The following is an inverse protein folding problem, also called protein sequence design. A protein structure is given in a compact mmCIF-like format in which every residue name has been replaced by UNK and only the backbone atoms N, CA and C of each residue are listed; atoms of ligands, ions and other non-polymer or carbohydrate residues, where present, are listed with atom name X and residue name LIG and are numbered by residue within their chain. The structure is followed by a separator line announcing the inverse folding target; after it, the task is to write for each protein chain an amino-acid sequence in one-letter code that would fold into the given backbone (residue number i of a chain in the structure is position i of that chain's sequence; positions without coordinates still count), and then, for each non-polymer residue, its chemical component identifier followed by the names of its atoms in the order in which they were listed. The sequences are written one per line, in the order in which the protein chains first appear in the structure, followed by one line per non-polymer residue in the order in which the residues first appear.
data_IF_734026555067
#
_entry.id   IF_734026555067
#
_cell.length_a   1.000
_cell.length_b   1.000
_cell.length_c   1.000
_cell.angle_alpha   90.00
_cell.angle_beta   90.00
_cell.angle_gamma   90.00
#
_symmetry.space_group_name_H-M   'P 1'
#
loop_
_entity.id
_entity.type
_entity.pdbx_description
1 polymer ?
#
# COMPACT_ATOMS: atom_id res chain seq x y z
N UNK A 1 -28.95 -62.53 -16.03
CA UNK A 1 -30.21 -62.29 -14.75
C UNK A 1 -29.00 -61.70 -13.71
N UNK A 2 -28.88 -60.78 -13.94
CA UNK A 2 -28.12 -59.50 -12.65
C UNK A 2 -28.79 -58.84 -12.10
N UNK A 3 -29.30 -59.12 -10.86
CA UNK A 3 -30.36 -58.76 -9.84
C UNK A 3 -29.57 -57.00 -9.92
N UNK A 4 -29.89 -56.03 -9.82
CA UNK A 4 -29.50 -54.50 -9.07
C UNK A 4 -30.21 -54.55 -7.74
N UNK A 5 -29.57 -54.62 -6.52
CA UNK A 5 -30.43 -53.58 -5.26
C UNK A 5 -30.18 -52.35 -5.73
N UNK A 6 -31.09 -51.86 -5.55
CA UNK A 6 -31.27 -50.85 -5.10
C UNK A 6 -31.14 -50.24 -3.78
N UNK A 7 -30.19 -48.83 -3.40
CA UNK A 7 -29.93 -48.58 -1.97
C UNK A 7 -31.23 -47.84 -1.96
N UNK A 8 -31.60 -47.81 -0.45
CA UNK A 8 -32.47 -46.66 0.01
C UNK A 8 -31.99 -45.11 0.09
N UNK A 9 -32.76 -44.65 -0.24
CA UNK A 9 -32.47 -42.88 -0.45
C UNK A 9 -32.30 -43.05 1.08
N UNK A 10 -30.85 -42.82 1.54
CA UNK A 10 -30.94 -41.83 3.22
C UNK A 10 -32.02 -39.99 2.59
N UNK A 11 -33.13 -40.40 3.87
CA UNK A 11 -33.88 -38.94 4.34
C UNK A 11 -32.86 -37.59 4.62
N UNK A 12 -32.75 -36.90 4.09
CA UNK A 12 -31.95 -35.82 4.84
C UNK A 12 -32.87 -35.29 5.58
N UNK A 13 -32.56 -34.96 7.26
CA UNK A 13 -33.59 -34.79 8.24
C UNK A 13 -33.53 -33.07 7.90
N UNK A 14 -34.24 -32.42 8.08
CA UNK A 14 -34.26 -30.66 7.76
C UNK A 14 -33.27 -30.20 9.13
N UNK A 15 -32.63 -29.18 8.05
CA UNK A 15 -31.47 -29.23 8.30
C UNK A 15 -31.13 -28.07 9.83
N UNK A 16 -30.82 -28.43 10.77
CA UNK A 16 -30.98 -27.72 12.11
C UNK A 16 -30.53 -26.12 11.87
N UNK A 17 -31.83 -25.33 12.17
CA UNK A 17 -31.41 -23.53 12.32
C UNK A 17 -30.26 -23.25 13.10
N UNK A 18 -29.56 -22.80 12.90
CA UNK A 18 -28.47 -21.67 13.83
C UNK A 18 -27.54 -22.47 14.85
N UNK A 19 -26.65 -22.93 13.86
CA UNK A 19 -25.26 -22.64 14.81
C UNK A 19 -25.14 -21.58 14.62
N UNK A 20 -25.64 -20.68 16.02
CA UNK A 20 -24.84 -19.70 16.33
C UNK A 20 -23.36 -19.68 16.23
N UNK A 21 -22.78 -18.85 15.47
CA UNK A 21 -21.26 -19.15 15.52
C UNK A 21 -21.06 -18.90 16.96
N UNK A 22 -20.94 -20.49 18.07
CA UNK A 22 -19.92 -19.66 19.29
C UNK A 22 -19.25 -18.61 18.71
N UNK A 23 -19.35 -17.87 19.52
CA UNK A 23 -18.32 -16.46 20.29
C UNK A 23 -17.33 -17.59 21.25
N UNK A 24 -16.39 -17.89 20.65
CA UNK A 24 -15.46 -19.30 21.29
C UNK A 24 -15.48 -17.92 22.42
N UNK A 25 -15.35 -18.34 23.98
CA UNK A 25 -15.39 -17.60 24.46
C UNK A 25 -13.85 -17.37 24.65
N UNK A 26 -13.39 -16.23 24.06
CA UNK A 26 -12.17 -15.60 23.77
C UNK A 26 -11.30 -16.05 25.30
N UNK A 27 -10.44 -17.37 25.49
CA UNK A 27 -10.20 -18.16 26.59
C UNK A 27 -9.01 -16.89 26.80
N UNK A 28 -9.04 -16.49 28.19
CA UNK A 28 -8.51 -15.48 29.26
C UNK A 28 -7.21 -15.32 28.60
N UNK A 29 -6.84 -14.67 27.52
CA UNK A 29 -5.70 -13.92 26.74
C UNK A 29 -4.97 -12.84 27.69
N UNK A 30 -3.61 -13.98 28.02
CA UNK A 30 -3.03 -12.90 28.98
C UNK A 30 -2.67 -11.76 28.47
N UNK A 31 -2.28 -10.85 29.34
CA UNK A 31 -2.19 -9.28 29.47
C UNK A 31 -1.60 -9.66 28.40
N UNK A 32 -0.22 -9.79 27.83
CA UNK A 32 0.99 -9.39 27.07
C UNK A 32 0.21 -9.62 25.31
N UNK A 33 -0.99 -10.51 25.63
CA UNK A 33 -1.36 -10.70 23.98
C UNK A 33 -2.66 -9.40 23.71
N UNK A 34 -3.01 -8.86 24.92
CA UNK A 34 -4.09 -7.91 24.67
C UNK A 34 -3.40 -6.74 24.21
N UNK A 35 -1.95 -6.66 25.03
CA UNK A 35 -1.11 -5.58 25.00
C UNK A 35 -0.70 -5.07 23.59
N UNK A 36 -0.46 -6.21 22.65
CA UNK A 36 0.05 -6.53 21.64
C UNK A 36 -0.82 -6.12 20.52
N UNK A 37 -1.91 -6.37 20.77
CA UNK A 37 -3.45 -6.49 20.01
C UNK A 37 -3.81 -5.00 20.05
N UNK A 38 -4.06 -4.49 21.25
CA UNK A 38 -3.98 -2.83 21.56
C UNK A 38 -3.13 -1.84 20.58
N UNK A 39 -1.68 -2.58 20.74
CA UNK A 39 -0.84 -1.52 20.16
C UNK A 39 -0.56 -1.80 18.72
N UNK A 40 -0.91 -2.91 18.66
CA UNK A 40 -1.06 -3.69 16.51
C UNK A 40 -1.80 -2.15 16.32
N UNK A 41 -3.42 -2.64 16.61
CA UNK A 41 -4.79 -1.38 16.64
C UNK A 41 -4.22 -0.27 16.76
N UNK A 42 -3.87 0.53 17.41
CA UNK A 42 -3.33 1.98 17.61
C UNK A 42 -2.20 2.06 16.52
N UNK A 43 -1.18 1.33 16.09
CA UNK A 43 -0.43 1.90 15.08
C UNK A 43 -1.40 1.79 13.67
N UNK A 44 -2.18 0.95 13.52
CA UNK A 44 -3.29 0.76 12.49
C UNK A 44 -4.09 2.07 12.25
N UNK A 45 -4.52 2.90 13.71
CA UNK A 45 -5.45 4.33 13.60
C UNK A 45 -4.44 5.24 13.34
N UNK A 46 -3.20 5.29 13.28
CA UNK A 46 -2.40 6.33 13.36
C UNK A 46 -1.32 6.16 12.56
N UNK A 47 -1.66 5.02 11.18
CA UNK A 47 -1.18 5.09 10.03
C UNK A 47 -0.43 6.49 9.04
N UNK A 48 -1.84 7.19 9.36
CA UNK A 48 -1.19 8.31 8.58
C UNK A 48 -0.77 9.63 9.56
N UNK A 49 -0.02 9.78 10.69
CA UNK A 49 0.19 10.62 11.94
C UNK A 49 1.99 10.19 11.28
N UNK A 50 2.30 10.83 10.57
CA UNK A 50 3.90 10.93 10.10
C UNK A 50 4.47 12.41 10.74
N UNK A 51 3.54 13.74 11.21
CA UNK A 51 4.12 14.80 11.57
C UNK A 51 3.50 15.43 12.71
N UNK A 52 4.08 15.56 13.64
CA UNK A 52 5.59 16.21 13.58
C UNK A 52 6.94 15.34 13.78
N UNK A 53 7.88 15.26 12.72
CA UNK A 53 8.79 14.46 12.85
C UNK A 53 10.10 14.97 13.78
N UNK A 54 10.74 13.75 14.60
CA UNK A 54 11.16 14.55 15.73
C UNK A 54 12.86 14.01 14.83
N UNK A 55 13.52 13.55 15.98
CA UNK A 55 15.08 12.63 15.67
C UNK A 55 15.00 12.03 14.48
N UNK A 56 15.47 11.67 13.73
CA UNK A 56 16.11 10.38 12.72
C UNK A 56 14.78 10.84 11.82
N UNK A 57 14.08 11.28 11.52
CA UNK A 57 12.93 11.86 11.15
C UNK A 57 11.67 10.61 11.68
N UNK A 58 11.90 10.13 12.75
CA UNK A 58 10.69 9.42 13.32
C UNK A 58 10.03 9.98 13.80
N UNK A 59 8.51 9.08 13.83
CA UNK A 59 6.99 9.78 13.85
C UNK A 59 6.21 9.31 14.85
N UNK A 60 5.58 9.87 15.32
CA UNK A 60 4.26 9.56 16.21
C UNK A 60 4.20 8.02 15.80
N UNK A 61 3.83 7.31 14.96
CA UNK A 61 3.40 6.21 14.63
C UNK A 61 4.53 5.23 14.73
N UNK A 62 5.40 5.71 14.05
CA UNK A 62 6.83 5.02 14.66
C UNK A 62 6.87 4.50 15.63
N UNK A 63 6.66 5.08 17.09
CA UNK A 63 6.57 5.19 17.83
C UNK A 63 5.77 3.66 18.40
N UNK A 64 4.48 3.42 17.77
CA UNK A 64 3.36 2.58 18.01
C UNK A 64 4.03 1.47 17.49
N UNK A 65 4.52 1.22 16.56
CA UNK A 65 5.51 0.60 15.30
C UNK A 65 6.52 0.13 16.51
N UNK A 66 7.00 0.52 16.89
CA UNK A 66 8.04 -0.31 17.65
C UNK A 66 7.28 -1.11 18.60
N UNK A 67 6.66 0.66 19.28
CA UNK A 67 5.84 -0.67 21.01
C UNK A 67 5.31 -2.26 20.63
N UNK A 68 4.66 -2.07 18.94
CA UNK A 68 3.96 -3.24 18.45
C UNK A 68 5.02 -4.46 18.49
N UNK A 69 5.99 -3.76 17.87
CA UNK A 69 7.23 -4.95 17.34
C UNK A 69 7.67 -5.12 18.85
N UNK A 70 7.96 -4.64 19.94
CA UNK A 70 8.35 -5.18 20.94
C UNK A 70 7.83 -6.07 21.79
N UNK A 71 6.48 -5.82 21.61
CA UNK A 71 4.89 -6.71 22.30
C UNK A 71 5.13 -7.92 21.67
N UNK A 72 4.99 -8.00 20.54
CA UNK A 72 4.65 -8.97 19.85
C UNK A 72 5.98 -9.95 20.01
N UNK A 73 7.28 -9.45 19.72
CA UNK A 73 8.72 -10.33 20.40
C UNK A 73 8.50 -10.90 21.36
N UNK A 74 7.84 -9.95 22.78
CA UNK A 74 7.69 -11.04 24.09
C UNK A 74 6.47 -11.74 23.78
N UNK A 75 5.81 -11.74 23.20
CA UNK A 75 4.69 -12.75 23.27
C UNK A 75 4.85 -14.44 22.58
N UNK A 76 5.48 -13.72 21.19
CA UNK A 76 6.27 -14.66 20.37
C UNK A 76 6.99 -15.41 21.69
N UNK A 77 8.10 -14.96 22.38
CA UNK A 77 8.99 -15.71 22.86
C UNK A 77 8.57 -16.20 24.23
N UNK A 78 7.84 -15.26 25.38
CA UNK A 78 6.81 -16.00 26.30
C UNK A 78 6.31 -17.31 25.92
N UNK A 79 5.20 -17.25 24.81
CA UNK A 79 4.52 -18.39 24.06
C UNK A 79 5.23 -19.74 23.39
N UNK A 80 6.53 -19.14 23.32
CA UNK A 80 7.19 -20.01 22.38
C UNK A 80 6.84 -20.49 21.13
N UNK A 81 5.72 -19.67 20.77
CA UNK A 81 5.31 -19.14 19.06
C UNK A 81 6.73 -19.64 18.21
N UNK A 82 6.00 -20.40 16.95
CA UNK A 82 7.39 -20.17 15.76
C UNK A 82 6.77 -18.85 14.66
N UNK A 83 7.80 -18.17 14.62
CA UNK A 83 7.93 -16.86 14.14
C UNK A 83 8.01 -17.24 12.49
N UNK A 84 6.87 -16.68 11.72
CA UNK A 84 7.59 -16.83 10.38
C UNK A 84 7.53 -15.46 9.42
N UNK A 85 8.89 -15.42 8.79
CA UNK A 85 9.48 -14.51 8.17
C UNK A 85 9.45 -14.22 6.21
N UNK A 86 7.72 -13.46 6.25
CA UNK A 86 8.02 -13.49 4.94
C UNK A 86 9.01 -12.44 4.39
N UNK A 87 9.06 -12.79 3.29
CA UNK A 87 9.81 -11.91 2.20
C UNK A 87 11.39 -11.30 2.55
N UNK A 88 12.02 -12.29 3.60
CA UNK A 88 13.10 -12.77 4.10
C UNK A 88 13.95 -12.20 2.88
N UNK A 89 14.50 -13.23 1.80
CA UNK A 89 15.56 -13.05 0.80
C UNK A 89 15.49 -11.55 0.08
N UNK A 90 14.62 -11.09 -0.35
CA UNK A 90 14.55 -9.97 -0.60
C UNK A 90 14.95 -8.86 -0.46
N UNK A 91 14.50 -8.62 0.79
CA UNK A 91 14.92 -7.78 2.32
C UNK A 91 15.88 -8.08 2.40
N UNK A 92 16.78 -9.20 2.74
CA UNK A 92 18.09 -9.40 2.95
C UNK A 92 19.19 -8.88 2.06
N UNK A 93 18.23 -9.22 0.64
CA UNK A 93 19.02 -8.68 -0.77
C UNK A 93 19.42 -6.94 -0.43
N UNK A 94 18.22 -5.99 -0.58
CA UNK A 94 18.01 -4.81 -0.87
C UNK A 94 18.95 -4.41 1.03
N UNK A 95 18.88 -5.10 2.04
CA UNK A 95 19.93 -4.30 3.36
C UNK A 95 21.20 -4.95 2.88
N UNK A 96 21.64 -5.84 2.36
CA UNK A 96 22.78 -6.45 2.56
C UNK A 96 23.39 -4.85 1.17
N UNK A 97 22.69 -4.90 0.04
CA UNK A 97 23.49 -3.83 -0.88
C UNK A 97 23.15 -3.24 -0.21
N UNK A 98 22.56 -2.21 0.53
CA UNK A 98 22.41 -0.88 0.87
C UNK A 98 23.32 -0.40 1.87
N UNK A 99 24.06 -1.68 2.90
CA UNK A 99 25.23 -1.47 3.80
C UNK A 99 26.62 -1.57 2.78
N UNK A 100 26.72 -2.43 2.10
CA UNK A 100 27.42 -2.48 0.98
C UNK A 100 27.95 -1.13 0.36
N UNK A 101 26.49 -0.64 0.02
CA UNK A 101 26.86 0.85 -0.93
C UNK A 101 27.17 1.68 0.06
N UNK A 102 26.35 2.11 1.24
CA UNK A 102 26.30 2.87 2.34
C UNK A 102 27.87 2.55 3.17
N UNK A 103 28.52 1.69 2.90
CA UNK A 103 30.02 1.78 3.53
C UNK A 103 30.97 2.41 2.49
N UNK A 104 30.46 2.37 0.99
CA UNK A 104 31.32 2.91 -0.50
C UNK A 104 31.03 4.64 -0.02
N UNK A 105 29.85 4.64 -0.14
CA UNK A 105 28.94 6.19 -0.39
C UNK A 105 29.67 7.26 0.79
N UNK A 106 29.46 8.50 -0.16
CA UNK A 106 29.46 9.82 0.86
C UNK A 106 28.69 10.08 1.87
N UNK A 107 27.85 9.42 2.39
CA UNK A 107 26.67 9.64 3.36
C UNK A 107 26.50 8.12 4.27
N UNK A 108 27.63 8.06 4.84
CA UNK A 108 27.72 6.75 5.37
C UNK A 108 26.15 6.56 6.57
N UNK A 109 26.55 7.85 7.41
CA UNK A 109 25.59 8.44 8.51
C UNK A 109 23.87 7.92 8.26
N UNK A 110 23.76 8.54 6.92
CA UNK A 110 22.48 8.45 5.88
C UNK A 110 21.98 7.27 5.78
N UNK A 111 22.81 6.34 4.98
CA UNK A 111 22.54 5.22 4.82
C UNK A 111 22.39 4.07 6.09
N UNK A 112 23.08 4.32 6.99
CA UNK A 112 22.55 3.58 9.11
C UNK A 112 21.24 3.79 8.98
N UNK A 113 20.90 4.93 8.72
CA UNK A 113 20.10 5.64 9.65
C UNK A 113 18.49 4.60 8.32
N UNK A 114 19.05 4.78 6.85
CA UNK A 114 17.74 4.22 6.37
C UNK A 114 17.84 2.73 5.90
N UNK A 115 18.95 2.36 5.84
CA UNK A 115 18.67 0.49 6.44
C UNK A 115 18.35 0.23 7.90
N UNK A 116 18.24 0.98 9.09
CA UNK A 116 17.27 1.13 9.90
C UNK A 116 16.07 0.97 10.06
N UNK A 117 15.75 1.73 9.30
CA UNK A 117 14.04 2.16 8.75
C UNK A 117 13.43 1.29 7.85
N UNK A 118 14.27 0.31 7.06
CA UNK A 118 13.89 -0.81 6.36
C UNK A 118 13.74 -1.66 7.23
N UNK A 119 14.84 -1.82 8.07
CA UNK A 119 14.83 -2.89 9.03
C UNK A 119 13.54 -2.77 9.97
N UNK A 120 13.13 -1.92 10.06
CA UNK A 120 11.81 -1.73 11.27
C UNK A 120 10.85 -2.19 10.42
N UNK A 121 10.92 -1.47 9.46
CA UNK A 121 9.43 -1.73 8.53
C UNK A 121 9.40 -3.02 8.11
N UNK A 122 10.40 -4.02 8.00
CA UNK A 122 10.54 -5.49 7.76
C UNK A 122 10.14 -6.03 8.86
N UNK A 123 10.36 -5.87 9.86
CA UNK A 123 9.95 -6.62 11.33
C UNK A 123 8.60 -5.86 11.75
N UNK A 124 8.12 -4.85 10.88
CA UNK A 124 6.41 -4.81 11.08
C UNK A 124 6.16 -5.49 10.28
N UNK A 125 5.99 -5.65 9.14
CA UNK A 125 5.53 -6.77 8.23
C UNK A 125 5.89 -8.12 8.82
N UNK A 126 6.56 -8.44 9.42
CA UNK A 126 7.39 -9.48 10.29
C UNK A 126 5.88 -9.53 11.56
N UNK A 127 5.66 -9.49 12.42
CA UNK A 127 4.77 -9.01 12.92
C UNK A 127 3.31 -9.08 12.97
N UNK A 128 2.98 -7.78 12.16
CA UNK A 128 1.78 -8.12 11.18
C UNK A 128 1.21 -9.53 10.64
N UNK A 129 2.16 -10.18 10.22
CA UNK A 129 2.04 -11.31 9.77
C UNK A 129 1.98 -12.35 10.70
N UNK A 130 2.15 -12.19 11.55
CA UNK A 130 2.33 -13.47 12.43
C UNK A 130 0.96 -12.85 13.69
N UNK A 131 1.31 -11.64 14.17
CA UNK A 131 0.42 -11.50 15.09
C UNK A 131 -1.69 -11.82 14.56
N UNK A 132 -1.64 -11.09 13.12
CA UNK A 132 -3.04 -11.20 12.61
C UNK A 132 -3.61 -12.16 12.29
N UNK A 133 -2.37 -13.34 12.47
CA UNK A 133 -3.06 -14.73 12.25
C UNK A 133 -4.16 -15.42 12.91
N UNK A 134 -4.62 -14.47 14.30
CA UNK A 134 -6.09 -15.18 14.58
C UNK A 134 -7.09 -13.99 14.07
N UNK A 135 -8.63 -14.49 13.41
CA UNK A 135 -9.44 -14.13 12.70
C UNK A 135 -9.74 -12.42 13.26
N UNK A 136 -9.88 -12.55 14.82
CA UNK A 136 -10.26 -11.71 15.65
C UNK A 136 -9.36 -10.26 15.61
N UNK A 137 -8.22 -10.92 15.69
CA UNK A 137 -7.16 -9.89 15.59
C UNK A 137 -7.43 -8.88 14.35
N UNK A 138 -6.90 -9.80 12.67
CA UNK A 138 -7.30 -9.19 11.97
C UNK A 138 -8.49 -8.77 11.51
N UNK A 139 -9.06 -8.73 12.21
CA UNK A 139 -11.10 -8.20 12.54
C UNK A 139 -10.63 -6.65 12.93
N UNK A 140 -9.91 -6.92 14.06
CA UNK A 140 -9.81 -5.41 14.61
C UNK A 140 -8.91 -4.19 14.21
N UNK A 141 -8.00 -4.82 13.38
CA UNK A 141 -7.12 -4.07 12.78
C UNK A 141 -7.29 -3.53 11.72
N UNK A 142 -8.17 -4.31 10.82
CA UNK A 142 -8.85 -3.85 9.86
C UNK A 142 -9.81 -2.87 9.64
N UNK A 143 -10.65 -3.38 10.68
CA UNK A 143 -11.52 -1.91 10.70
C UNK A 143 -11.44 -1.21 11.63
N UNK A 144 -10.15 -0.59 12.47
CA UNK A 144 -9.56 0.07 13.16
C UNK A 144 -8.97 0.46 11.60
N UNK A 145 -8.35 0.75 10.79
CA UNK A 145 -7.87 0.96 9.40
C UNK A 145 -8.85 1.87 8.48
N UNK A 146 -9.79 1.04 8.51
CA UNK A 146 -10.73 1.29 7.58
C UNK A 146 -11.61 2.25 7.87
N UNK A 147 -12.20 2.62 9.88
CA UNK A 147 -12.74 3.38 10.56
C UNK A 147 -12.11 4.79 10.22
N UNK A 148 -10.51 4.43 10.82
CA UNK A 148 -9.41 5.84 11.09
C UNK A 148 -9.28 6.70 9.68
N UNK A 149 -9.10 5.67 8.22
CA UNK A 149 -8.89 5.98 7.28
C UNK A 149 -10.20 7.12 7.17
N UNK A 150 -11.16 6.84 6.99
CA UNK A 150 -12.60 7.50 6.48
C UNK A 150 -12.54 8.71 7.76
N UNK A 151 -12.42 8.43 8.83
CA UNK A 151 -12.30 9.38 10.17
C UNK A 151 -11.06 10.58 9.39
N UNK A 152 -10.00 10.20 9.37
CA UNK A 152 -8.83 11.22 8.79
C UNK A 152 -9.31 11.85 7.49
N UNK A 153 -9.79 11.14 6.57
CA UNK A 153 -10.35 11.80 5.32
C UNK A 153 -11.26 12.70 5.58
N UNK A 154 -12.17 12.73 6.39
CA UNK A 154 -13.42 13.50 7.21
C UNK A 154 -12.50 14.92 7.44
N UNK A 155 -11.60 14.40 8.41
CA UNK A 155 -10.77 15.53 8.86
C UNK A 155 -9.58 16.44 8.52
N UNK A 156 -9.08 15.95 7.17
CA UNK A 156 -8.64 16.27 6.16
C UNK A 156 -9.49 17.27 5.07
N UNK A 157 -10.76 17.53 4.88
CA UNK A 157 -11.79 17.90 4.38
C UNK A 157 -12.16 19.03 4.93
N UNK A 158 -12.06 18.71 6.37
CA UNK A 158 -12.82 19.80 7.51
C UNK A 158 -11.74 20.93 7.58
N UNK A 159 -10.46 20.74 7.66
CA UNK A 159 -9.22 21.33 7.96
C UNK A 159 -8.92 22.07 6.55
N UNK A 160 -9.12 21.88 5.63
CA UNK A 160 -9.05 22.62 3.94
C UNK A 160 -10.45 22.94 3.92
N UNK A 161 -11.45 23.04 4.48
CA UNK A 161 -13.10 23.79 4.27
C UNK A 161 -12.39 24.70 4.95
N UNK A 162 -12.56 24.66 6.38
CA UNK A 162 -12.08 25.73 7.30
C UNK A 162 -10.55 26.39 7.76
N UNK A 163 -9.54 26.03 6.03
CA UNK A 163 -8.43 26.76 6.14
C UNK A 163 -7.53 26.68 7.32
N UNK A 164 -7.19 25.30 7.70
CA UNK A 164 -6.52 25.06 9.28
C UNK A 164 -5.46 24.19 8.62
N UNK A 165 -4.22 25.38 8.53
CA UNK A 165 -3.23 25.13 7.35
C UNK A 165 -2.40 24.25 8.52
N UNK A 166 -2.40 23.84 9.54
CA UNK A 166 -1.75 23.14 10.34
C UNK A 166 -1.91 21.39 9.70
N UNK A 167 -3.18 21.51 9.62
CA UNK A 167 -3.33 20.02 9.53
C UNK A 167 -3.73 20.38 7.64
N UNK A 168 -3.69 21.04 7.07
CA UNK A 168 -3.62 20.54 5.49
C UNK A 168 -2.42 20.48 5.33
N UNK A 169 -0.87 21.04 5.89
CA UNK A 169 0.08 20.80 5.47
C UNK A 169 0.38 21.13 4.32
N UNK A 170 0.19 22.28 3.70
CA UNK A 170 0.15 22.85 2.67
C UNK A 170 1.51 22.93 1.83
N UNK A 171 1.93 22.88 0.61
CA UNK A 171 3.44 22.85 -0.17
C UNK A 171 3.13 23.78 -1.23
N UNK A 172 3.85 25.06 -0.38
CA UNK A 172 3.65 25.88 -1.39
C UNK A 172 4.60 26.30 -1.95
N UNK A 173 5.55 25.24 -2.57
CA UNK A 173 6.46 25.33 -3.64
C UNK A 173 5.32 24.44 -5.12
N UNK A 174 4.32 23.83 -4.33
CA UNK A 174 3.71 23.35 -5.84
C UNK A 174 2.30 23.24 -5.87
N UNK A 175 1.93 24.97 -5.25
CA UNK A 175 0.34 24.85 -5.47
C UNK A 175 -0.42 24.77 -3.92
N UNK A 176 -1.92 24.98 -3.75
CA UNK A 176 -1.99 24.48 -2.34
C UNK A 176 -2.68 23.03 -2.59
N UNK A 177 -1.82 22.02 -2.85
CA UNK A 177 -1.76 20.62 -2.45
C UNK A 177 -1.90 20.03 -0.81
N UNK A 178 -3.18 19.73 -0.67
CA UNK A 178 -3.11 19.14 0.78
C UNK A 178 -2.17 17.96 0.90
N UNK A 179 -1.12 17.59 1.57
CA UNK A 179 -0.04 16.78 2.10
C UNK A 179 -0.32 16.22 3.75
N UNK A 180 -1.44 16.48 4.33
CA UNK A 180 -1.78 16.39 5.73
C UNK A 180 -0.90 16.10 6.11
N UNK A 181 -0.56 15.05 6.88
CA UNK A 181 0.39 14.39 7.94
C UNK A 181 1.66 13.89 7.60
N UNK A 182 1.56 13.70 5.46
CA UNK A 182 2.41 12.84 5.26
C UNK A 182 3.84 13.67 4.78
N UNK A 183 3.75 15.24 4.59
CA UNK A 183 5.01 15.44 4.19
C UNK A 183 5.13 15.55 2.87
N UNK A 184 4.65 14.66 1.84
CA UNK A 184 4.07 14.35 0.40
C UNK A 184 2.95 14.34 -0.10
N UNK A 185 2.02 15.36 -1.00
CA UNK A 185 0.82 14.97 -1.62
C UNK A 185 0.65 13.55 -2.26
N UNK A 186 1.83 13.19 -3.01
CA UNK A 186 1.98 11.96 -3.39
C UNK A 186 1.78 10.53 -2.28
N UNK A 187 2.49 10.80 -1.07
CA UNK A 187 2.29 9.88 0.24
C UNK A 187 0.85 9.66 0.74
N UNK A 188 0.34 10.96 0.88
CA UNK A 188 -0.64 11.00 1.45
C UNK A 188 -2.17 10.29 0.12
N UNK A 189 -1.94 10.56 -1.31
CA UNK A 189 -2.79 9.88 -2.22
C UNK A 189 -2.76 8.73 -2.03
N UNK A 190 -1.41 7.96 -2.43
CA UNK A 190 -1.22 6.45 -2.07
C UNK A 190 -2.02 5.61 -0.75
N UNK A 191 -1.51 6.77 -0.03
CA UNK A 191 -2.44 6.33 1.45
C UNK A 191 -4.22 6.04 1.42
N UNK A 192 -4.54 7.04 0.51
CA UNK A 192 -6.00 6.97 0.40
C UNK A 192 -6.24 5.97 -0.61
N UNK A 193 -5.88 5.86 -1.82
CA UNK A 193 -6.00 4.79 -2.50
C UNK A 193 -5.87 3.55 -1.73
N UNK A 194 -5.13 2.54 -0.96
CA UNK A 194 -5.02 1.41 -0.38
C UNK A 194 -6.20 1.81 0.89
N UNK A 195 -6.15 2.57 1.34
CA UNK A 195 -7.54 3.05 2.12
C UNK A 195 -8.93 2.35 1.43
N UNK A 196 -9.01 3.12 0.21
CA UNK A 196 -10.16 2.87 -0.44
C UNK A 196 -10.69 0.89 -0.53
N UNK A 197 -9.42 0.53 -0.81
CA UNK A 197 -9.78 -1.29 -1.15
C UNK A 197 -9.41 -1.89 -0.02
N UNK A 198 -9.15 -1.54 1.10
CA UNK A 198 -9.27 -2.20 2.47
C UNK A 198 -10.73 -1.77 2.73
N UNK A 199 -11.74 -0.74 2.55
CA UNK A 199 -12.90 -0.90 3.15
C UNK A 199 -13.54 -1.76 1.88
N UNK A 200 -13.00 -1.39 0.66
CA UNK A 200 -13.57 -2.36 -0.29
C UNK A 200 -13.72 -3.68 -0.01
N UNK A 201 -12.27 -4.53 0.46
CA UNK A 201 -11.93 -5.55 0.72
C UNK A 201 -12.76 -6.21 2.19
N UNK A 202 -13.06 -5.59 3.11
CA UNK A 202 -13.34 -5.69 4.60
C UNK A 202 -14.89 -5.62 4.64
N UNK A 203 -15.60 -4.69 3.57
CA UNK A 203 -16.97 -4.10 4.10
C UNK A 203 -17.23 -3.91 4.76
N UNK A 204 -16.20 -2.32 5.31
CA UNK A 204 -16.21 -2.24 6.87
C UNK A 204 -16.44 -0.58 6.02
N UNK A 205 -17.03 0.65 6.40
CA UNK A 205 -18.25 0.29 7.24
C UNK A 205 -19.39 -0.36 6.72
N UNK A 206 -20.06 -1.74 7.80
CA UNK A 206 -21.38 -2.26 7.21
C UNK A 206 -22.78 -2.10 6.44
N UNK A 207 -22.70 -0.84 7.30
CA UNK A 207 -24.29 -0.26 6.60
C UNK A 207 -23.50 0.52 4.96
N UNK A 208 -24.51 0.55 4.71
CA UNK A 208 -23.99 0.93 2.92
C UNK A 208 -23.97 1.64 3.29
N UNK A 209 -24.85 2.92 3.33
CA UNK A 209 -24.70 4.47 3.54
C UNK A 209 -23.72 4.95 3.65
N UNK A 210 -23.15 4.41 4.90
CA UNK A 210 -22.39 5.20 5.94
C UNK A 210 -20.54 4.61 5.24
N UNK A 211 -20.97 3.55 3.94
CA UNK A 211 -19.43 2.96 3.20
C UNK A 211 -19.26 3.84 2.24
N UNK A 212 -20.59 4.03 1.61
CA UNK A 212 -20.49 4.96 0.32
C UNK A 212 -20.15 6.61 0.61
N UNK A 213 -20.67 6.97 1.98
CA UNK A 213 -19.89 8.63 2.43
C UNK A 213 -18.47 8.14 2.58
N UNK A 214 -18.01 6.92 3.60
CA UNK A 214 -16.57 6.49 3.47
C UNK A 214 -16.08 6.69 2.11
N UNK A 215 -16.14 5.97 1.12
CA UNK A 215 -15.81 6.72 -0.64
C UNK A 215 -16.12 7.73 -1.01
N UNK A 216 -16.90 8.47 -0.73
CA UNK A 216 -17.29 10.09 -1.03
C UNK A 216 -15.47 10.92 -0.17
N UNK A 217 -15.53 10.63 0.80
CA UNK A 217 -14.57 10.91 1.96
C UNK A 217 -13.09 11.05 1.21
N UNK A 218 -12.75 9.61 1.25
CA UNK A 218 -11.53 8.77 0.81
C UNK A 218 -11.29 9.42 -0.51
N UNK A 219 -11.85 9.86 -1.51
CA UNK A 219 -11.97 10.12 -3.16
C UNK A 219 -11.63 11.50 -3.13
N UNK A 220 -12.81 12.51 -2.30
CA UNK A 220 -12.36 14.02 -2.08
C UNK A 220 -10.61 13.93 -1.47
N UNK A 221 -10.58 13.09 -0.32
CA UNK A 221 -9.24 13.27 0.18
C UNK A 221 -8.21 13.65 -0.57
N UNK A 222 -8.27 11.98 -1.44
CA UNK A 222 -7.38 11.75 -2.82
C UNK A 222 -7.61 12.88 -3.76
N UNK A 223 -8.58 13.98 -4.17
CA UNK A 223 -8.42 14.79 -5.04
C UNK A 223 -7.95 16.05 -4.43
N UNK A 224 -8.23 16.42 -3.38
CA UNK A 224 -7.26 17.26 -2.64
C UNK A 224 -5.72 17.29 -2.81
N UNK A 225 -5.42 16.23 -2.55
CA UNK A 225 -4.01 15.86 -3.41
C UNK A 225 -3.30 16.23 -4.31
N UNK A 226 -3.95 16.53 -5.43
CA UNK A 226 -4.28 17.14 -6.51
C UNK A 226 -2.68 16.03 -7.31
N UNK A 227 -2.83 14.56 -6.97
CA UNK A 227 -1.82 13.53 -7.62
C UNK A 227 -2.23 13.35 -8.71
N UNK A 228 -1.60 13.26 -9.85
CA UNK A 228 -2.12 12.66 -10.63
C UNK A 228 -1.80 11.14 -11.04
N UNK A 229 -0.49 10.64 -10.03
CA UNK A 229 -0.07 9.40 -10.00
C UNK A 229 -0.97 8.68 -9.23
N UNK A 230 -1.86 9.08 -8.27
CA UNK A 230 -2.89 8.68 -7.20
C UNK A 230 -4.25 8.24 -7.86
N UNK A 231 -4.52 9.18 -8.78
CA UNK A 231 -5.25 9.07 -9.88
C UNK A 231 -5.42 8.21 -10.61
N UNK A 232 -4.16 8.08 -11.16
CA UNK A 232 -3.73 6.50 -12.34
C UNK A 232 -3.54 5.30 -11.30
N UNK A 233 -2.91 4.91 -10.33
CA UNK A 233 -3.28 4.03 -9.28
C UNK A 233 -4.53 3.26 -8.80
N UNK A 234 -5.33 4.71 -8.38
CA UNK A 234 -6.85 4.52 -8.16
C UNK A 234 -7.49 3.53 -9.67
N UNK A 235 -7.46 4.31 -10.62
CA UNK A 235 -8.19 4.12 -12.06
C UNK A 235 -7.65 2.67 -12.24
N UNK A 236 -6.09 2.00 -12.39
CA UNK A 236 -5.95 0.96 -12.86
C UNK A 236 -6.15 0.07 -11.63
N UNK A 237 -6.19 0.35 -10.81
CA UNK A 237 -6.60 -0.83 -9.54
C UNK A 237 -8.49 -1.22 -9.51
N UNK A 238 -9.43 -0.24 -9.97
CA UNK A 238 -10.61 -0.10 -10.62
C UNK A 238 -10.72 -0.89 -11.42
N UNK A 239 -10.23 -0.78 -12.64
CA UNK A 239 -10.23 -1.10 -13.93
C UNK A 239 -9.95 -2.89 -13.43
N UNK A 240 -9.29 -3.44 -12.90
CA UNK A 240 -8.26 -4.64 -12.10
C UNK A 240 -9.45 -4.96 -11.61
N UNK A 241 -10.09 -4.75 -11.04
CA UNK A 241 -11.02 -5.09 -10.42
C UNK A 241 -12.54 -5.45 -11.06
N UNK A 242 -12.89 -4.37 -11.81
CA UNK A 242 -13.88 -4.77 -13.28
C UNK A 242 -13.58 -6.23 -13.45
N UNK A 243 -12.14 -5.78 -14.07
CA UNK A 243 -11.60 -7.58 -15.51
C UNK A 243 -11.89 -8.46 -14.45
N UNK A 244 -11.65 -8.34 -13.47
CA UNK A 244 -11.53 -9.69 -12.02
C UNK A 244 -13.38 -10.19 -12.18
N UNK A 245 -13.67 -9.28 -12.02
CA UNK A 245 -15.45 -9.60 -11.31
C UNK A 245 -15.68 -9.62 -13.04
N UNK A 246 -15.54 -9.42 -14.32
CA UNK A 246 -16.28 -9.85 -15.43
C UNK A 246 -15.49 -11.21 -15.74
N UNK A 247 -14.30 -11.32 -15.62
CA UNK A 247 -13.80 -13.16 -15.43
C UNK A 247 -14.09 -13.88 -14.58
N UNK A 248 -14.65 -13.55 -13.19
CA UNK A 248 -15.31 -14.71 -12.62
C UNK A 248 -17.12 -14.64 -12.46
N UNK A 249 -17.48 -13.73 -14.20
CA UNK A 249 -18.91 -14.17 -13.67
C UNK A 249 -18.81 -14.53 -15.45
N UNK A 250 -18.34 -14.48 -16.23
CA UNK A 250 -18.32 -14.92 -17.89
C UNK A 250 -17.06 -15.37 -18.40
N UNK A 251 -15.75 -15.61 -17.21
CA UNK A 251 -15.02 -16.30 -17.98
C UNK A 251 -14.16 -15.16 -18.91
N UNK A 252 -13.37 -16.16 -19.72
CA UNK A 252 -12.49 -15.59 -20.78
C UNK A 252 -13.37 -14.10 -21.58
N UNK A 253 -14.38 -14.88 -21.93
CA UNK A 253 -15.31 -13.73 -22.51
C UNK A 253 -15.42 -12.63 -22.30
N UNK A 254 -16.03 -12.45 -20.78
CA UNK A 254 -16.27 -11.20 -20.03
C UNK A 254 -15.08 -10.56 -19.95
N UNK A 255 -13.96 -11.08 -19.81
CA UNK A 255 -12.59 -10.23 -19.60
C UNK A 255 -11.85 -9.91 -20.95
N UNK A 256 -12.29 -10.33 -21.86
CA UNK A 256 -11.76 -9.94 -23.13
C UNK A 256 -12.87 -8.69 -23.60
N UNK A 257 -14.13 -8.86 -23.46
CA UNK A 257 -14.84 -7.70 -23.74
C UNK A 257 -15.03 -6.51 -23.09
N UNK A 258 -14.94 -6.58 -21.52
CA UNK A 258 -14.33 -5.56 -20.94
C UNK A 258 -12.93 -4.85 -21.16
N UNK A 259 -12.00 -6.10 -21.48
CA UNK A 259 -10.95 -4.96 -21.53
C UNK A 259 -10.38 -4.09 -23.24
N UNK A 260 -11.11 -5.13 -23.85
CA UNK A 260 -11.89 -4.23 -25.39
C UNK A 260 -12.73 -3.07 -25.54
N UNK A 261 -13.70 -2.60 -24.38
CA UNK A 261 -14.24 -1.85 -24.03
C UNK A 261 -13.45 -0.85 -23.39
N UNK A 262 -12.94 -1.33 -22.23
CA UNK A 262 -11.65 -0.14 -21.97
C UNK A 262 -11.06 0.07 -22.45
N UNK A 263 -10.00 -0.99 -23.09
CA UNK A 263 -9.12 0.04 -24.28
C UNK A 263 -9.33 0.84 -25.52
N UNK A 264 -10.43 0.39 -25.87
CA UNK A 264 -11.55 1.36 -27.06
C UNK A 264 -11.69 2.65 -26.34
N UNK A 265 -12.59 2.44 -24.88
CA UNK A 265 -12.59 4.05 -24.53
C UNK A 265 -10.99 4.93 -24.71
N UNK A 266 -10.56 4.24 -23.91
CA UNK A 266 -9.23 4.95 -23.41
C UNK A 266 -8.65 5.26 -24.87
N UNK A 267 -8.32 4.67 -25.82
CA UNK A 267 -8.25 4.79 -27.20
C UNK A 267 -8.94 6.09 -28.13
N UNK A 268 -10.20 5.90 -27.73
CA UNK A 268 -11.27 6.77 -28.14
C UNK A 268 -11.12 8.34 -27.41
N UNK A 269 -11.03 8.29 -25.85
CA UNK A 269 -10.74 9.32 -25.08
C UNK A 269 -9.21 10.26 -25.40
N UNK A 270 -8.57 9.39 -25.72
CA UNK A 270 -7.15 10.41 -26.15
C UNK A 270 -7.09 10.43 -27.49
N UNK A 271 -7.60 10.13 -28.92
CA UNK A 271 -7.85 10.37 -30.29
C UNK A 271 -8.44 11.72 -30.18
N UNK A 272 -9.74 11.48 -29.33
CA UNK A 272 -10.84 12.65 -29.39
C UNK A 272 -10.52 13.76 -28.76
N UNK A 273 -9.79 13.82 -27.99
CA UNK A 273 -9.06 14.73 -26.73
C UNK A 273 -8.31 14.61 -26.49
N UNK A 274 -7.08 15.11 -27.09
CA UNK A 274 -5.34 15.29 -26.89
C UNK A 274 -5.06 15.97 -26.09
N UNK A 275 -4.23 15.51 -25.04
CA UNK A 275 -3.93 16.15 -23.75
C UNK A 275 -3.57 17.55 -23.62
N UNK A 276 -3.11 18.06 -25.01
CA UNK A 276 -2.77 19.64 -25.17
C UNK A 276 -4.28 20.39 -24.61
N UNK A 277 -4.94 19.85 -25.71
CA UNK A 277 -6.70 20.38 -25.14
C UNK A 277 -7.30 20.30 -24.06
N UNK A 278 -7.01 19.27 -23.13
CA UNK A 278 -7.11 18.89 -21.89
C UNK A 278 -6.90 19.79 -20.93
N UNK A 279 -5.33 20.14 -20.80
CA UNK A 279 -4.73 21.01 -20.51
C UNK A 279 -4.95 22.48 -20.51
N UNK A 280 -4.94 22.76 -21.82
CA UNK A 280 -5.22 24.39 -21.70
C UNK A 280 -7.17 24.06 -21.28
N UNK A 281 -7.65 23.33 -21.23
CA UNK A 281 -9.18 23.57 -21.34
C UNK A 281 -8.91 23.30 -19.00
N UNK A 282 -8.32 22.99 -18.91
CA UNK A 282 -8.26 22.28 -17.40
C UNK A 282 -7.61 24.10 -16.87
N UNK A 283 -6.36 24.33 -17.60
CA UNK A 283 -5.75 25.80 -17.40
C UNK A 283 -6.63 26.92 -17.15
N UNK A 284 -7.89 27.06 -18.44
CA UNK A 284 -8.91 28.37 -18.85
C UNK A 284 -9.88 28.00 -17.42
N UNK A 285 -10.25 26.83 -17.09
CA UNK A 285 -11.22 27.13 -16.31
C UNK A 285 -11.00 28.02 -14.91
N UNK A 286 -9.61 27.98 -14.58
CA UNK A 286 -8.94 28.95 -13.33
C UNK A 286 -9.27 28.37 -12.17
N UNK A 287 -9.82 27.21 -11.83
CA UNK A 287 -10.16 26.09 -10.87
C UNK A 287 -8.89 25.62 -10.10
N UNK A 288 -8.25 25.82 -8.69
CA UNK A 288 -7.03 25.32 -8.56
C UNK A 288 -6.92 23.70 -8.61
N UNK A 289 -7.85 22.90 -8.18
CA UNK A 289 -7.69 21.66 -8.22
C UNK A 289 -7.09 21.04 -9.64
N UNK A 290 -8.00 21.57 -10.85
CA UNK A 290 -7.49 21.42 -12.36
C UNK A 290 -6.64 22.11 -13.06
N UNK A 291 -6.14 23.12 -12.78
CA UNK A 291 -4.50 23.45 -12.41
C UNK A 291 -3.78 22.81 -11.89
N UNK A 292 -3.60 22.69 -10.78
CA UNK A 292 -2.39 22.13 -9.99
C UNK A 292 -2.53 20.70 -10.36
N UNK A 293 -3.54 20.25 -10.74
CA UNK A 293 -3.43 18.42 -10.96
C UNK A 293 -2.98 18.24 -12.46
N UNK A 294 -4.46 18.58 -13.56
CA UNK A 294 -4.26 18.21 -15.06
C UNK A 294 -3.49 19.30 -15.71
N UNK A 295 -3.62 20.47 -15.39
CA UNK A 295 -3.05 21.93 -16.04
C UNK A 295 -1.40 21.88 -15.91
N UNK A 296 -0.77 21.17 -14.66
CA UNK A 296 0.33 20.89 -14.20
C UNK A 296 1.43 19.98 -15.01
N UNK A 297 0.18 18.84 -15.74
CA UNK A 297 0.73 17.59 -15.77
C UNK A 297 2.16 17.53 -16.76
N UNK A 298 2.06 18.53 -17.78
CA UNK A 298 3.28 18.66 -18.63
C UNK A 298 4.49 18.59 -17.94
N UNK A 299 4.51 20.06 -16.82
CA UNK A 299 5.62 20.57 -15.60
C UNK A 299 6.22 19.08 -15.21
N UNK A 300 5.06 18.63 -14.74
CA UNK A 300 5.63 17.37 -13.92
C UNK A 300 6.51 16.13 -14.39
N UNK A 301 5.80 16.28 -15.86
CA UNK A 301 6.29 14.94 -16.93
C UNK A 301 8.01 15.29 -17.14
N UNK A 302 7.89 16.78 -17.34
CA UNK A 302 9.18 17.18 -17.75
C UNK A 302 10.45 16.81 -16.47
N UNK A 303 10.27 17.42 -15.38
CA UNK A 303 10.45 17.22 -13.88
C UNK A 303 11.28 16.05 -14.03
N UNK A 304 10.01 14.91 -13.81
CA UNK A 304 10.27 13.42 -13.75
C UNK A 304 11.47 13.19 -14.69
N UNK A 305 11.09 13.49 -16.25
CA UNK A 305 12.28 13.84 -17.30
C UNK A 305 13.49 14.05 -17.10
N UNK A 306 13.76 15.05 -16.42
CA UNK A 306 15.18 15.77 -15.79
C UNK A 306 15.65 14.16 -14.67
N UNK A 307 15.11 14.01 -13.70
CA UNK A 307 15.54 13.45 -12.81
C UNK A 307 15.68 12.52 -13.33
N UNK A 308 14.87 11.11 -13.99
CA UNK A 308 15.29 10.58 -14.72
C UNK A 308 16.78 10.28 -15.67
N UNK A 309 17.03 11.36 -16.51
CA UNK A 309 18.08 11.39 -16.91
C UNK A 309 19.86 11.72 -16.02
N UNK A 310 19.44 12.29 -14.69
CA UNK A 310 20.75 12.66 -13.88
C UNK A 310 20.63 11.57 -13.09
N UNK A 311 19.78 10.87 -12.88
CA UNK A 311 20.12 9.20 -12.54
C UNK A 311 20.68 8.39 -13.11
N UNK A 312 20.45 8.72 -14.38
CA UNK A 312 21.40 7.28 -15.50
C UNK A 312 22.69 7.77 -15.48
N UNK A 313 23.08 8.97 -15.32
CA UNK A 313 24.34 10.06 -15.38
C UNK A 313 25.07 9.40 -14.08
N UNK A 314 24.05 9.65 -13.05
CA UNK A 314 24.50 9.29 -11.78
C UNK A 314 25.36 7.77 -11.61
N UNK A 315 24.42 7.07 -12.13
CA UNK A 315 24.69 5.24 -12.65
C UNK A 315 26.07 5.01 -13.63
N UNK A 316 25.64 5.75 -14.46
CA UNK A 316 27.01 5.96 -15.92
C UNK A 316 28.52 6.13 -14.63
N UNK A 317 28.24 7.09 -14.01
CA UNK A 317 29.63 8.37 -14.00
C UNK A 317 30.40 7.83 -12.46
N UNK A 318 29.32 7.20 -11.77
CA UNK A 318 29.52 6.67 -10.25
C UNK A 318 30.27 4.83 -10.07
N UNK A 319 30.24 4.96 -9.46
CA UNK A 319 29.89 2.88 -8.83
C UNK A 319 28.74 2.27 -8.98
N UNK A 320 28.14 2.48 -9.93
CA UNK A 320 26.92 2.33 -10.18
C UNK A 320 27.00 0.82 -10.18
N UNK A 321 27.48 -0.27 -9.96
CA UNK A 321 27.39 -1.80 -9.31
C UNK A 321 27.33 -1.67 -8.02
N UNK A 322 28.05 -0.87 -7.51
CA UNK A 322 27.90 -0.80 -5.85
C UNK A 322 26.62 0.04 -5.05
N UNK A 323 26.43 0.99 -6.13
CA UNK A 323 25.19 2.31 -5.67
C UNK A 323 26.04 3.18 -4.98
N UNK A 324 25.36 4.38 -4.67
CA UNK A 324 26.07 5.28 -4.26
C UNK A 324 25.46 5.61 -2.39
N UNK A 325 24.49 4.48 -2.00
CA UNK A 325 24.68 4.46 -0.47
C UNK A 325 22.78 4.58 -0.91
N UNK A 326 22.03 4.00 0.28
CA UNK A 326 20.55 4.65 0.61
C UNK A 326 20.11 5.76 0.82
N UNK A 327 19.58 6.43 0.50
CA UNK A 327 18.91 7.95 0.51
C UNK A 327 20.03 8.95 -0.02
N UNK A 328 20.37 8.31 -0.58
CA UNK A 328 21.91 9.41 -1.01
C UNK A 328 21.70 10.55 -2.81
N UNK A 329 20.31 9.65 -3.22
CA UNK A 329 20.05 10.80 -4.33
C UNK A 329 20.35 11.64 -4.38
N UNK A 330 19.26 12.67 -3.43
CA UNK A 330 18.65 14.17 -3.52
C UNK A 330 19.87 14.94 -2.66
N UNK A 331 20.32 14.60 -2.23
CA UNK A 331 21.95 15.48 -1.54
C UNK A 331 22.86 15.12 -2.59
N UNK A 332 23.14 14.01 -3.32
CA UNK A 332 24.46 13.99 -4.07
C UNK A 332 23.66 14.61 -5.61
N UNK A 333 22.85 14.85 -5.68
CA UNK A 333 22.45 15.92 -6.87
C UNK A 333 22.53 17.30 -6.43
N UNK A 334 22.30 17.96 -4.80
CA UNK A 334 22.23 19.07 -4.60
C UNK A 334 23.78 19.49 -4.90
N UNK A 335 24.64 18.71 -4.09
CA UNK A 335 25.95 18.70 -4.00
C UNK A 335 26.81 18.63 -4.84
N UNK A 336 26.34 18.35 -6.28
CA UNK A 336 26.78 18.43 -7.82
C UNK A 336 26.16 19.75 -8.69
N UNK A 337 25.27 20.04 -7.88
CA UNK A 337 24.71 21.68 -8.79
C UNK A 337 23.61 20.57 -9.62
N UNK A 338 23.29 19.57 -9.63
CA UNK A 338 22.03 19.21 -10.67
C UNK A 338 21.03 20.47 -10.96
N UNK A 339 20.53 20.23 -11.98
CA UNK A 339 19.36 21.71 -12.13
C UNK A 339 17.82 21.09 -11.23
N UNK A 340 17.89 19.70 -11.03
CA UNK A 340 16.29 19.03 -10.33
C UNK A 340 17.14 18.07 -9.30
N UNK A 341 17.33 18.52 -8.07
CA UNK A 341 18.09 17.92 -6.78
C UNK A 341 16.68 17.51 -5.98
N UNK A 342 16.41 16.06 -6.14
CA UNK A 342 15.29 15.75 -5.60
C UNK A 342 15.01 14.30 -5.32
N UNK A 343 14.43 13.34 -4.50
CA UNK A 343 14.49 11.89 -4.22
C UNK A 343 14.11 11.27 -5.23
N UNK A 344 14.11 9.88 -5.96
CA UNK A 344 14.38 9.31 -7.31
C UNK A 344 13.21 9.07 -7.75
N UNK A 345 11.64 9.52 -6.63
CA UNK A 345 10.21 9.35 -7.03
C UNK A 345 9.95 7.98 -8.09
N UNK A 346 10.84 6.93 -7.76
CA UNK A 346 10.76 5.30 -8.62
C UNK A 346 11.36 4.55 -7.78
N UNK A 347 10.78 3.58 -7.08
CA UNK A 347 11.42 2.80 -5.84
C UNK A 347 12.50 1.96 -6.97
N UNK A 348 11.96 1.53 -7.92
CA UNK A 348 13.49 0.47 -9.04
C UNK A 348 14.68 1.51 -9.23
N UNK A 349 14.11 2.80 -9.90
CA UNK A 349 15.71 3.54 -9.65
C UNK A 349 16.21 3.94 -8.67
N UNK A 350 15.66 4.16 -7.97
CA UNK A 350 16.24 4.42 -6.20
C UNK A 350 17.37 3.52 -6.07
N UNK A 351 16.26 2.36 -6.12
CA UNK A 351 16.94 0.81 -5.98
C UNK A 351 18.43 0.60 -6.64
N UNK A 352 18.36 0.92 -7.66
CA UNK A 352 19.34 0.61 -9.00
C UNK A 352 20.31 1.86 -8.41
N UNK A 353 20.36 3.21 -8.28
CA UNK A 353 20.90 4.12 -8.37
C UNK A 353 21.25 3.90 -6.97
N UNK A 354 21.11 3.84 -5.62
CA UNK A 354 21.58 3.52 -4.16
C UNK A 354 21.89 2.59 -3.58
N UNK A 355 21.65 1.48 -4.13
CA UNK A 355 21.87 0.00 -3.80
C UNK A 355 22.48 -0.95 -4.87
N UNK A 356 22.74 -0.60 -5.93
CA UNK A 356 23.21 -1.47 -7.42
C UNK A 356 22.50 -2.04 -7.80
N UNK A 357 22.73 -3.14 -8.84
CA UNK A 357 22.10 -4.52 -9.40
C UNK A 357 21.09 -5.16 -8.40
N UNK A 358 22.01 -5.57 -6.76
CA UNK A 358 21.76 -6.00 -6.27
C UNK A 358 20.60 -5.84 -5.45
N UNK A 359 20.67 -4.72 -5.29
CA UNK A 359 19.28 -3.71 -4.53
C UNK A 359 18.37 -4.07 -5.16
N UNK A 360 18.23 -3.69 -6.26
CA UNK A 360 16.82 -3.57 -7.43
C UNK A 360 16.68 -5.10 -7.84
N UNK A 361 17.44 -6.07 -8.16
CA UNK A 361 17.10 -7.69 -7.33
C UNK A 361 15.97 -7.37 -6.49
N UNK A 362 16.79 -7.01 -5.05
CA UNK A 362 15.67 -7.37 -4.12
C UNK A 362 14.06 -6.42 -4.14
N UNK A 363 13.99 -5.55 -4.45
CA UNK A 363 13.01 -5.01 -5.31
C UNK A 363 12.44 -5.88 -5.90
N UNK A 364 12.71 -6.24 -7.08
CA UNK A 364 11.52 -7.17 -8.48
C UNK A 364 11.54 -8.31 -7.36
N UNK A 365 12.67 -8.94 -6.81
CA UNK A 365 11.96 -10.39 -5.89
C UNK A 365 10.72 -9.96 -4.98
N UNK A 366 10.66 -9.14 -4.70
CA UNK A 366 9.81 -8.21 -3.30
C UNK A 366 8.35 -7.96 -3.66
N UNK A 367 8.41 -7.81 -4.55
CA UNK A 367 7.35 -7.29 -5.84
C UNK A 367 7.00 -8.66 -6.45
N UNK A 368 7.37 -9.51 -6.98
CA UNK A 368 7.35 -11.12 -7.10
C UNK A 368 6.74 -11.61 -6.18
N UNK A 369 7.10 -11.87 -5.27
CA UNK A 369 6.69 -12.83 -4.09
C UNK A 369 5.49 -12.04 -3.81
N UNK A 370 5.14 -10.71 -3.99
CA UNK A 370 3.98 -10.33 -3.39
C UNK A 370 2.86 -10.32 -4.29
N UNK A 371 2.86 -10.67 -5.55
CA UNK A 371 2.48 -11.05 -6.68
C UNK A 371 1.87 -12.58 -6.77
N UNK A 372 3.22 -13.42 -6.40
CA UNK A 372 3.09 -15.01 -6.08
C UNK A 372 2.12 -15.50 -5.52
N UNK A 373 2.22 -14.48 -4.23
CA UNK A 373 1.40 -14.24 -3.10
C UNK A 373 -0.01 -13.92 -3.00
N UNK A 374 -0.18 -13.17 -3.88
CA UNK A 374 -1.70 -12.37 -4.14
C UNK A 374 -2.18 -13.55 -4.95
N UNK A 375 -1.51 -13.90 -6.32
CA UNK A 375 -2.42 -15.32 -7.10
C UNK A 375 -3.27 -16.19 -6.10
N UNK A 376 -3.21 -16.46 -5.48
CA UNK A 376 -4.21 -17.67 -4.30
C UNK A 376 -5.45 -16.63 -4.16
N UNK A 377 -5.25 -15.77 -3.44
CA UNK A 377 -6.35 -14.39 -3.16
C UNK A 377 -7.42 -14.34 -4.45
N UNK A 378 -6.75 -14.07 -5.67
CA UNK A 378 -7.05 -13.91 -6.58
C UNK A 378 -8.24 -15.08 -7.16
N UNK A 379 -7.71 -16.59 -7.18
CA UNK A 379 -8.28 -17.21 -8.26
C UNK A 379 -9.41 -18.33 -6.94
N UNK A 380 -9.45 -17.94 -5.43
CA UNK A 380 -10.53 -19.01 -4.68
C UNK A 380 -10.77 -18.00 -3.61
N UNK A 381 -12.02 -18.58 -2.62
CA UNK A 381 -11.99 -18.03 -1.90
C UNK A 381 -11.12 -17.81 -0.81
N UNK A 382 -10.76 -17.06 0.17
CA UNK A 382 -9.82 -17.06 1.33
C UNK A 382 -10.19 -18.19 2.49
N UNK A 383 -9.50 -19.01 3.21
CA UNK A 383 -9.85 -19.77 4.33
C UNK A 383 -11.18 -19.21 4.49
N UNK A 384 -12.06 -20.14 4.94
CA UNK A 384 -12.98 -20.07 5.86
C UNK A 384 -13.35 -19.42 7.21
N UNK A 385 -12.05 -19.12 7.81
CA UNK A 385 -11.69 -18.49 8.93
C UNK A 385 -11.89 -17.03 8.70
N UNK A 386 -11.19 -16.34 7.65
CA UNK A 386 -11.24 -15.36 7.13
C UNK A 386 -12.35 -14.39 6.32
N UNK A 387 -13.01 -15.11 5.66
CA UNK A 387 -14.14 -15.02 5.01
C UNK A 387 -15.18 -13.89 5.30
N UNK A 388 -15.63 -14.03 6.67
CA UNK A 388 -16.26 -12.86 7.29
C UNK A 388 -15.36 -11.59 7.79
N UNK A 389 -14.00 -11.79 7.42
CA UNK A 389 -13.02 -10.53 7.68
C UNK A 389 -13.05 -9.63 6.60
N UNK A 390 -12.67 -10.19 6.09
CA UNK A 390 -12.02 -10.09 4.49
C UNK A 390 -13.46 -10.84 3.73
N UNK A 391 -14.42 -10.16 3.75
CA UNK A 391 -15.66 -10.28 2.64
C UNK A 391 -14.67 -10.92 0.80
N UNK A 392 -14.08 -9.79 0.46
CA UNK A 392 -13.75 -9.59 -0.57
C UNK A 392 -12.24 -9.07 -0.91
N UNK A 393 -11.74 -10.14 -0.86
CA UNK A 393 -10.54 -10.23 -1.00
C UNK A 393 -9.38 -9.57 -1.82
N UNK A 394 -9.77 -9.57 -2.93
CA UNK A 394 -9.42 -9.12 -4.31
C UNK A 394 -9.12 -7.81 -4.02
N UNK A 395 -9.86 -6.97 -2.80
CA UNK A 395 -9.66 -5.41 -3.15
C UNK A 395 -8.76 -5.04 -2.48
N UNK A 396 -7.71 -6.33 -1.55
CA UNK A 396 -6.43 -6.09 -1.19
C UNK A 396 -5.34 -6.43 -2.19
N UNK A 397 -5.42 -6.73 -3.23
CA UNK A 397 -4.97 -7.29 -4.14
C UNK A 397 -4.56 -6.31 -5.30
N UNK A 398 -6.27 -5.19 -5.19
CA UNK A 398 -5.66 -3.95 -6.07
C UNK A 398 -5.25 -2.84 -5.37
N UNK A 399 -5.39 -3.20 -3.57
CA UNK A 399 -4.61 -2.22 -3.03
C UNK A 399 -2.98 -2.32 -3.32
N UNK A 400 -2.48 -3.62 -3.54
CA UNK A 400 -0.94 -4.08 -4.23
C UNK A 400 -0.96 -3.63 -5.27
N UNK A 401 -1.59 -3.69 -6.07
CA UNK A 401 -1.63 -3.25 -7.67
C UNK A 401 -1.49 -1.34 -7.61
N UNK A 402 -2.19 -0.65 -7.03
CA UNK A 402 -2.62 0.58 -6.88
C UNK A 402 -0.92 1.18 -6.31
N UNK A 403 -0.08 0.18 -5.35
CA UNK A 403 0.95 0.39 -4.88
C UNK A 403 2.15 0.26 -5.93
N UNK A 404 1.76 -0.46 -6.57
CA UNK A 404 2.53 -1.37 -7.15
C UNK A 404 3.06 -0.01 -8.62
N UNK A 405 1.78 0.94 -9.22
CA UNK A 405 1.73 1.40 -9.84
C UNK A 405 2.23 2.91 -9.59
N UNK A 406 1.77 3.29 -7.90
CA UNK A 406 2.74 4.38 -7.35
C UNK A 406 3.91 4.49 -7.26
N UNK A 407 4.79 3.38 -7.13
CA UNK A 407 5.51 2.76 -7.17
C UNK A 407 6.42 3.46 -8.40
N UNK A 408 6.38 3.31 -9.45
CA UNK A 408 7.02 4.06 -10.47
C UNK A 408 6.96 5.79 -10.66
N UNK A 409 6.42 6.61 -9.55
CA UNK A 409 6.04 7.71 -9.34
C UNK A 409 6.55 8.13 -8.09
N UNK A 410 6.97 7.24 -7.09
CA UNK A 410 7.19 7.82 -5.54
C UNK A 410 7.84 6.45 -4.89
N UNK A 411 8.21 6.55 -4.01
CA UNK A 411 9.23 5.93 -3.05
C UNK A 411 8.60 5.16 -2.34
N UNK A 412 7.76 3.82 -2.26
CA UNK A 412 6.77 4.01 -1.55
C UNK A 412 7.30 2.62 -0.44
N UNK A 413 8.53 2.15 -0.64
CA UNK A 413 9.04 1.36 0.14
C UNK A 413 9.35 1.48 1.88
N UNK A 414 8.82 2.81 2.09
CA UNK A 414 8.83 3.61 3.05
C UNK A 414 7.74 3.77 3.98
N UNK A 415 6.73 3.11 3.21
CA UNK A 415 5.27 3.58 3.64
C UNK A 415 5.15 2.22 4.97
N UNK A 416 4.71 2.48 5.84
CA UNK A 416 4.59 1.47 7.05
C UNK A 416 3.20 0.63 6.66
N UNK A 417 1.80 1.36 5.79
CA UNK A 417 0.86 0.51 5.13
C UNK A 417 1.06 -0.37 4.12
N UNK A 418 1.71 -0.10 3.41
CA UNK A 418 2.34 -1.23 2.42
C UNK A 418 3.09 -2.56 3.43
N UNK A 419 4.33 -2.53 4.12
CA UNK A 419 4.79 -3.62 4.90
C UNK A 419 3.63 -3.91 5.66
N UNK A 420 2.48 -3.45 6.59
CA UNK A 420 1.33 -4.10 6.61
C UNK A 420 0.48 -5.12 6.56
N UNK A 421 0.17 -3.98 4.34
CA UNK A 421 -0.29 -5.20 3.64
C UNK A 421 0.53 -6.47 3.14
N UNK A 422 1.54 -6.24 2.87
CA UNK A 422 2.45 -7.19 2.81
C UNK A 422 2.67 -7.89 3.59
N UNK A 423 2.09 -8.35 4.95
CA UNK A 423 2.44 -8.79 5.92
C UNK A 423 0.94 -9.45 6.05
N UNK A 424 -0.19 -9.08 6.01
CA UNK A 424 -1.76 -9.19 5.85
C UNK A 424 -1.69 -10.25 4.28
N UNK A 425 -1.29 -9.78 3.22
CA UNK A 425 -1.11 -10.81 1.94
C UNK A 425 -0.41 -12.24 2.35
N UNK A 426 0.68 -11.53 3.18
CA UNK A 426 1.53 -13.00 3.09
C UNK A 426 0.61 -13.84 3.73
N UNK A 427 0.06 -13.56 5.38
CA UNK A 427 -1.59 -14.62 5.94
C UNK A 427 -2.29 -15.29 4.74
N UNK A 428 -2.88 -14.66 4.20
CA UNK A 428 -4.22 -14.91 3.56
C UNK A 428 -3.65 -15.84 2.53
N UNK A 429 -2.31 -15.43 1.67
CA UNK A 429 -1.57 -16.25 0.64
C UNK A 429 -0.63 -17.81 1.08
N UNK A 430 -0.78 -17.36 2.41
CA UNK A 430 0.02 -18.76 2.77
C UNK A 430 -0.75 -20.20 3.24
N UNK A 431 -1.68 -20.08 3.41
CA UNK A 431 -2.97 -20.94 3.92
C UNK A 431 -3.22 -22.10 3.29
N UNK A 432 -3.26 -21.93 2.40
CA UNK A 432 -3.26 -22.99 0.95
C UNK A 432 -1.82 -24.10 1.21
N UNK A 433 -0.57 -23.55 0.95
CA UNK A 433 0.07 -24.35 0.68
C UNK A 433 0.41 -25.79 1.81
N UNK A 434 -0.83 -25.98 2.86
CA UNK A 434 -1.01 -27.02 3.77
C UNK A 434 -1.96 -27.94 3.67
N UNK A 435 -2.57 -27.69 2.33
CA UNK A 435 -3.57 -28.57 1.96
C UNK A 435 -3.00 -29.08 0.78
#
# INVERSE_FOLDING_TARGET
VTTIQARPAQVRGPASPGRRLDTDAVPARGSLQRITMITITAAFVFQPVLHPSGPLNSSPVDVLTVASILTAVVWAWVGRHTVRVPYFVPVALMVAAGAASGLHGALPGLALVTIGTDLLLFAWCVTVANVLTAPVVMRCALAAWSWSGIAWAAVVIAAWLGHVTALEGLQAASGNRVLFTFGDPNYASAYWDVTIFVVYATRVPRARWMRITGYVLLVGALALTESNGGVLALGVAVVFLVLVRAYRRRGWVGLLAVALLVGSAVVTFFTALPLSSIRAWAVGTGQPLLVNSIGRSAQSSAERGLLISEMKQLFQTGDGWVGLGPASIKPVLAARLYPYSNEAHNDFLAALVERGPIGLLGVVLLVGLAAARAGPIMRAAVPSRYALVVPAPVGLVAALLALGVNSFYEEILHFRFLWALLGIVAILGADRRRR
#
